data_IF_414881350426
#
_entry.id   IF_414881350426
#
_cell.length_a   1.000
_cell.length_b   1.000
_cell.length_c   1.000
_cell.angle_alpha   90.00
_cell.angle_beta   90.00
_cell.angle_gamma   90.00
#
_symmetry.space_group_name_H-M   'P 1'
#
loop_
_entity.id
_entity.type
_entity.pdbx_description
1 polymer ?
#
# COMPACT_ATOMS: atom_id res chain seq x y z
N UNK A 1 -20.79 -29.70 -19.96
CA UNK A 1 -19.89 -30.06 -18.47
C UNK A 1 -20.89 -28.53 -17.46
N UNK A 2 -21.35 -29.44 -15.87
CA UNK A 2 -21.99 -28.34 -15.30
C UNK A 2 -21.62 -27.33 -14.85
N UNK A 3 -22.20 -26.16 -14.63
CA UNK A 3 -21.47 -24.84 -14.28
C UNK A 3 -21.04 -25.53 -12.71
N UNK A 4 -22.09 -26.46 -11.79
CA UNK A 4 -21.61 -26.90 -10.52
C UNK A 4 -20.50 -27.34 -10.24
N UNK A 5 -20.24 -28.08 -11.20
CA UNK A 5 -19.01 -29.38 -11.59
C UNK A 5 -17.56 -28.04 -11.81
N UNK A 6 -17.44 -27.04 -12.14
CA UNK A 6 -16.38 -26.25 -12.81
C UNK A 6 -16.18 -24.81 -10.99
N UNK A 7 -17.20 -24.87 -10.52
CA UNK A 7 -17.12 -24.08 -9.34
C UNK A 7 -16.64 -24.78 -8.41
N UNK A 8 -16.58 -26.56 -7.72
CA UNK A 8 -15.98 -27.11 -6.77
C UNK A 8 -15.27 -28.02 -7.12
N UNK A 9 -14.46 -27.53 -8.13
CA UNK A 9 -13.05 -28.61 -8.85
C UNK A 9 -12.01 -28.03 -7.88
N UNK A 10 -11.07 -28.90 -7.80
CA UNK A 10 -10.04 -28.78 -6.73
C UNK A 10 -9.22 -27.89 -7.14
N UNK A 11 -8.34 -27.73 -8.21
CA UNK A 11 -7.96 -26.38 -8.98
C UNK A 11 -8.22 -25.31 -7.83
N UNK A 12 -9.50 -24.71 -7.55
CA UNK A 12 -9.75 -23.66 -7.03
C UNK A 12 -9.33 -23.49 -5.62
N UNK A 13 -8.86 -24.15 -4.91
CA UNK A 13 -7.76 -24.32 -3.68
C UNK A 13 -6.95 -24.45 -3.43
N UNK A 14 -5.96 -24.69 -4.80
CA UNK A 14 -4.29 -24.51 -5.00
C UNK A 14 -4.03 -23.34 -5.10
N UNK A 15 -3.37 -22.78 -3.76
CA UNK A 15 -2.76 -21.09 -3.49
C UNK A 15 -2.05 -20.76 -5.19
N UNK A 16 -1.66 -21.33 -5.88
CA UNK A 16 -1.22 -21.20 -7.27
C UNK A 16 -2.11 -20.76 -8.14
N UNK A 17 -3.09 -21.89 -8.39
CA UNK A 17 -4.32 -20.87 -9.05
C UNK A 17 -4.78 -19.47 -8.50
N UNK A 18 -5.10 -19.14 -7.40
CA UNK A 18 -5.41 -17.84 -6.55
C UNK A 18 -4.85 -17.04 -7.18
N UNK A 19 -3.56 -17.20 -6.68
CA UNK A 19 -2.20 -16.45 -7.45
C UNK A 19 -1.96 -15.91 -8.46
N UNK A 20 -2.31 -16.83 -9.71
CA UNK A 20 -2.30 -16.75 -11.04
C UNK A 20 -3.56 -15.56 -11.58
N UNK A 21 -5.02 -15.84 -10.46
CA UNK A 21 -6.04 -15.75 -11.00
C UNK A 21 -6.14 -14.20 -10.98
N UNK A 22 -5.28 -13.53 -9.36
CA UNK A 22 -5.20 -12.78 -8.98
C UNK A 22 -4.11 -11.77 -9.82
N UNK A 23 -3.00 -12.32 -10.44
CA UNK A 23 -2.17 -11.55 -11.17
C UNK A 23 -2.50 -11.30 -13.13
N UNK A 24 -3.08 -12.34 -13.10
CA UNK A 24 -3.86 -12.05 -14.18
C UNK A 24 -4.50 -10.78 -14.68
N UNK A 25 -5.59 -10.91 -13.26
CA UNK A 25 -6.78 -9.64 -13.37
C UNK A 25 -5.94 -8.62 -13.21
N UNK A 26 -5.06 -8.24 -12.03
CA UNK A 26 -3.87 -7.26 -12.46
C UNK A 26 -3.59 -6.58 -13.76
N UNK A 27 -3.14 -7.59 -14.51
CA UNK A 27 -2.06 -7.29 -16.13
C UNK A 27 -3.74 -7.32 -16.47
N UNK A 28 -4.38 -7.23 -16.52
CA UNK A 28 -5.53 -6.78 -16.84
C UNK A 28 -5.97 -5.55 -17.21
N UNK A 29 -6.51 -5.17 -15.76
CA UNK A 29 -6.46 -4.12 -15.38
C UNK A 29 -5.86 -3.17 -15.85
N UNK A 30 -4.52 -3.38 -15.48
CA UNK A 30 -3.31 -2.60 -15.68
C UNK A 30 -3.22 -2.08 -17.76
N UNK A 31 -3.72 -3.20 -18.45
CA UNK A 31 -3.71 -3.38 -19.75
C UNK A 31 -4.94 -2.21 -20.66
N UNK A 32 -5.91 -2.43 -19.89
CA UNK A 32 -7.07 -1.90 -20.14
C UNK A 32 -6.88 -0.23 -19.73
N UNK A 33 -7.07 -0.03 -18.26
CA UNK A 33 -6.87 1.57 -17.75
C UNK A 33 -5.61 1.56 -18.26
N UNK A 34 -4.50 1.67 -18.99
CA UNK A 34 -3.34 2.01 -20.20
C UNK A 34 -4.31 2.15 -21.98
N UNK A 35 -4.92 1.59 -21.89
CA UNK A 35 -5.66 2.05 -23.06
C UNK A 35 -6.47 2.82 -23.32
N UNK A 36 -7.59 3.19 -21.98
CA UNK A 36 -8.71 3.82 -21.72
C UNK A 36 -8.06 5.72 -21.40
N UNK A 37 -6.78 5.55 -21.19
CA UNK A 37 -5.93 6.95 -20.31
C UNK A 37 -6.37 6.90 -18.68
N UNK A 38 -7.07 5.90 -18.36
CA UNK A 38 -7.82 5.86 -17.44
C UNK A 38 -6.97 5.28 -15.75
N UNK A 39 -5.62 5.60 -15.66
CA UNK A 39 -4.64 5.80 -14.36
C UNK A 39 -4.23 6.70 -13.78
N UNK A 40 -5.09 7.79 -14.00
CA UNK A 40 -4.40 9.02 -12.80
C UNK A 40 -3.89 8.53 -11.56
N UNK A 41 -4.30 7.74 -10.90
CA UNK A 41 -3.20 7.44 -9.41
C UNK A 41 -2.12 6.45 -9.40
N UNK A 42 -1.50 6.00 -10.76
CA UNK A 42 -0.42 6.21 -11.46
C UNK A 42 0.49 7.36 -11.28
N UNK A 43 -0.54 7.92 -12.47
CA UNK A 43 0.51 9.15 -12.47
C UNK A 43 0.61 10.36 -11.94
N UNK A 44 -0.12 9.78 -10.31
CA UNK A 44 -0.06 10.88 -9.33
C UNK A 44 1.24 10.42 -8.57
N UNK A 45 1.50 8.97 -8.19
CA UNK A 45 2.75 8.03 -7.74
C UNK A 45 3.97 8.25 -8.59
N UNK A 46 3.56 8.63 -9.86
CA UNK A 46 5.11 8.54 -10.55
C UNK A 46 5.39 10.38 -10.44
N UNK A 47 4.93 11.27 -9.99
CA UNK A 47 5.05 12.44 -10.06
C UNK A 47 5.44 12.85 -8.29
N UNK A 48 5.09 11.81 -7.43
CA UNK A 48 5.55 11.84 -6.58
C UNK A 48 7.52 11.52 -6.10
N UNK A 49 7.56 11.01 -7.19
CA UNK A 49 9.24 10.40 -7.01
C UNK A 49 9.58 11.90 -7.83
N UNK A 50 9.46 12.29 -8.61
CA UNK A 50 10.01 12.92 -9.54
C UNK A 50 9.94 14.70 -8.54
N UNK A 51 8.77 14.64 -8.09
CA UNK A 51 8.83 16.31 -7.41
C UNK A 51 9.41 16.47 -6.14
N UNK A 52 9.46 14.97 -5.66
CA UNK A 52 10.26 14.57 -4.62
C UNK A 52 11.86 15.33 -4.93
N UNK A 53 12.42 14.38 -5.69
CA UNK A 53 13.97 15.26 -6.36
C UNK A 53 14.02 16.36 -6.97
N UNK A 54 13.07 17.17 -7.42
CA UNK A 54 13.03 18.30 -8.08
C UNK A 54 12.90 19.41 -7.00
N UNK A 55 12.48 19.01 -5.65
CA UNK A 55 12.42 19.98 -4.90
C UNK A 55 10.64 20.49 -5.05
N UNK A 56 10.10 20.14 -5.99
CA UNK A 56 8.38 20.65 -5.58
C UNK A 56 7.71 20.26 -4.54
N UNK A 57 6.24 20.73 -4.43
CA UNK A 57 5.65 20.28 -3.11
C UNK A 57 5.12 18.75 -3.59
N UNK A 58 4.81 17.98 -3.07
CA UNK A 58 4.39 16.32 -3.27
C UNK A 58 2.72 16.89 -2.99
N UNK A 59 1.82 17.61 -2.39
CA UNK A 59 0.78 18.20 -2.31
C UNK A 59 0.35 19.23 -2.99
N UNK A 60 0.74 19.71 -3.75
CA UNK A 60 0.25 20.76 -4.59
C UNK A 60 -0.91 20.38 -5.72
N UNK A 61 -1.12 21.32 -6.71
CA UNK A 61 -1.81 21.23 -8.00
C UNK A 61 -1.05 21.16 -8.89
N UNK A 62 -0.86 19.89 -9.87
CA UNK A 62 -0.06 19.33 -10.49
C UNK A 62 -0.60 19.46 -11.94
N UNK A 63 -1.69 19.77 -12.06
CA UNK A 63 -2.55 19.82 -13.68
C UNK A 63 -1.60 20.87 -14.62
N UNK A 64 -1.39 20.15 -16.10
CA UNK A 64 -2.12 18.68 -16.40
C UNK A 64 -1.90 17.38 -16.19
N UNK A 65 -0.33 17.14 -15.37
CA UNK A 65 0.32 16.03 -15.41
C UNK A 65 -1.15 15.53 -14.66
N UNK A 66 -1.29 15.40 -13.98
CA UNK A 66 -2.41 14.54 -13.34
C UNK A 66 -3.41 15.62 -12.33
N UNK A 67 -4.84 14.70 -12.25
CA UNK A 67 -5.84 15.53 -11.37
C UNK A 67 -5.72 14.89 -10.02
N UNK A 68 -6.22 15.50 -8.86
CA UNK A 68 -6.32 15.45 -7.58
C UNK A 68 -5.22 15.20 -6.97
N UNK A 69 -4.74 14.93 -6.14
CA UNK A 69 -3.31 15.48 -5.25
C UNK A 69 -3.19 14.36 -4.47
N UNK A 70 -1.60 14.24 -4.30
CA UNK A 70 -1.19 13.39 -3.49
C UNK A 70 -1.42 12.84 -2.13
N UNK A 71 -2.07 11.75 -1.42
CA UNK A 71 -2.05 11.80 0.02
C UNK A 71 -0.92 10.78 0.93
N UNK A 72 -0.12 10.32 0.17
CA UNK A 72 0.63 9.49 1.00
C UNK A 72 2.09 10.43 1.17
N UNK A 73 2.90 9.88 2.29
CA UNK A 73 3.95 10.90 3.08
C UNK A 73 5.25 10.15 2.24
N UNK A 74 6.01 11.53 2.71
CA UNK A 74 7.06 11.98 1.44
C UNK A 74 8.25 10.15 1.01
N UNK A 75 8.06 9.56 1.64
CA UNK A 75 8.86 8.32 2.25
C UNK A 75 8.39 7.46 0.71
N UNK A 76 6.74 7.64 0.41
CA UNK A 76 6.52 6.64 -0.65
C UNK A 76 7.25 7.16 -2.29
N UNK A 77 7.51 8.56 -1.96
CA UNK A 77 8.67 8.84 -3.28
C UNK A 77 9.31 7.58 -3.60
N UNK A 78 10.40 7.15 -2.51
CA UNK A 78 11.59 6.12 -2.65
C UNK A 78 10.42 4.58 -2.86
N UNK A 79 9.46 4.38 -2.57
CA UNK A 79 9.03 3.34 -2.52
C UNK A 79 8.19 2.86 -3.89
N UNK A 80 7.62 3.95 -5.20
CA UNK A 80 7.51 4.32 -6.06
C UNK A 80 8.22 4.39 -6.93
N UNK A 81 9.60 4.52 -6.83
CA UNK A 81 11.11 4.52 -7.14
C UNK A 81 11.32 4.17 -8.49
N UNK A 82 11.55 3.22 -8.00
CA UNK A 82 12.04 1.57 -8.91
C UNK A 82 10.75 1.35 -10.64
N UNK A 83 9.34 1.61 -10.04
CA UNK A 83 8.37 2.01 -11.14
C UNK A 83 8.25 3.11 -12.04
N UNK A 84 8.82 4.37 -11.10
CA UNK A 84 8.73 5.76 -11.86
C UNK A 84 9.70 5.59 -12.75
N UNK A 85 11.04 4.97 -12.83
CA UNK A 85 11.85 5.46 -13.82
C UNK A 85 11.71 4.12 -14.67
N UNK A 86 10.86 3.34 -14.80
CA UNK A 86 10.80 2.96 -15.98
C UNK A 86 9.36 3.05 -17.30
N UNK A 87 9.38 2.69 -18.14
CA UNK A 87 8.27 3.07 -19.46
C UNK A 87 6.93 2.87 -18.22
N UNK A 88 6.12 4.18 -18.37
CA UNK A 88 5.06 4.34 -18.01
C UNK A 88 3.59 2.87 -17.41
N UNK A 89 3.98 2.28 -18.70
CA UNK A 89 3.43 0.71 -18.88
C UNK A 89 4.00 -0.01 -17.89
N UNK A 90 5.11 -0.07 -18.28
CA UNK A 90 5.97 -1.27 -17.47
C UNK A 90 5.74 -1.15 -16.07
N UNK A 91 6.52 0.19 -15.61
CA UNK A 91 5.60 0.42 -14.13
C UNK A 91 4.61 0.19 -13.76
N UNK A 92 3.53 0.61 -13.96
CA UNK A 92 1.95 0.26 -13.78
C UNK A 92 1.97 -0.94 -13.77
N UNK A 93 2.35 -2.05 -14.98
CA UNK A 93 2.14 -3.68 -14.53
C UNK A 93 3.13 -4.20 -13.17
N UNK A 94 4.17 -3.41 -13.42
CA UNK A 94 5.07 -4.15 -12.36
C UNK A 94 4.68 -3.11 -11.04
N UNK A 95 4.20 -2.20 -10.64
CA UNK A 95 3.67 -1.97 -9.12
C UNK A 95 2.39 -2.46 -9.14
N UNK A 96 1.32 -2.80 -10.13
CA UNK A 96 -0.15 -3.40 -9.62
C UNK A 96 0.47 -5.41 -9.51
N UNK A 97 1.53 -5.74 -9.73
CA UNK A 97 1.69 -7.25 -9.80
C UNK A 97 2.59 -7.60 -8.29
N UNK A 98 3.16 -6.50 -8.07
CA UNK A 98 4.23 -6.13 -6.49
C UNK A 98 3.46 -6.07 -5.49
N UNK A 99 2.37 -5.09 -5.41
CA UNK A 99 0.66 -4.95 -4.51
C UNK A 99 0.56 -6.49 -4.38
N UNK A 100 -0.08 -7.19 -5.41
CA UNK A 100 -0.89 -8.08 -5.56
C UNK A 100 -0.15 -9.52 -5.06
N UNK A 101 1.74 -9.63 -5.21
CA UNK A 101 2.41 -10.47 -4.72
C UNK A 101 2.45 -10.42 -2.91
N UNK A 102 2.42 -9.04 -2.56
CA UNK A 102 2.66 -8.76 -1.60
C UNK A 102 1.94 -8.71 -0.47
N UNK A 103 0.65 -9.02 -1.19
CA UNK A 103 -0.76 -9.45 -0.13
C UNK A 103 -0.73 -10.35 0.09
N UNK A 104 -0.67 -11.62 -1.48
CA UNK A 104 -0.27 -12.96 -1.36
C UNK A 104 0.51 -13.38 -0.34
N UNK A 105 1.30 -13.18 -0.80
CA UNK A 105 2.71 -13.30 0.19
C UNK A 105 1.88 -13.33 1.85
N UNK A 106 1.99 -12.18 2.75
CA UNK A 106 1.42 -11.96 3.84
C UNK A 106 -0.03 -12.55 4.08
N UNK A 107 -0.88 -13.02 3.15
CA UNK A 107 -1.61 -14.19 3.91
C UNK A 107 -0.94 -15.59 3.79
N UNK A 108 -0.55 -15.74 2.66
CA UNK A 108 0.33 -17.15 2.72
C UNK A 108 0.93 -17.39 4.04
N UNK A 109 1.44 -16.28 4.53
CA UNK A 109 2.38 -16.32 6.00
C UNK A 109 2.08 -16.56 7.52
N UNK A 110 0.30 -16.27 7.58
CA UNK A 110 -0.38 -16.30 8.56
C UNK A 110 -0.74 -17.61 9.20
N UNK A 111 -0.67 -17.97 10.44
CA UNK A 111 -0.37 -19.62 11.23
C UNK A 111 -1.45 -19.98 11.02
N UNK A 112 -2.30 -19.98 9.77
CA UNK A 112 -3.55 -20.59 9.55
C UNK A 112 -3.26 -22.07 8.83
N UNK A 113 -3.99 -22.88 8.58
CA UNK A 113 -4.20 -24.36 7.93
C UNK A 113 -4.65 -23.75 6.46
N UNK A 114 -4.52 -24.88 5.49
CA UNK A 114 -4.37 -24.37 4.20
C UNK A 114 -5.89 -24.03 3.84
N UNK A 115 -7.24 -24.65 4.18
CA UNK A 115 -8.09 -23.87 4.10
C UNK A 115 -8.66 -22.84 4.55
N UNK A 116 -8.91 -22.39 5.32
CA UNK A 116 -8.73 -20.90 5.97
C UNK A 116 -8.31 -19.82 5.05
N UNK A 117 -6.49 -20.12 4.46
CA UNK A 117 -6.22 -19.23 3.71
C UNK A 117 -6.62 -19.46 2.44
N UNK A 118 -7.49 -20.16 1.72
CA UNK A 118 -7.72 -20.16 0.43
C UNK A 118 -9.16 -19.43 0.99
N UNK A 119 -9.79 -19.21 1.80
CA UNK A 119 -11.37 -18.92 1.84
C UNK A 119 -10.67 -17.45 2.15
N UNK A 120 -9.63 -16.22 2.55
CA UNK A 120 -9.29 -15.94 2.67
C UNK A 120 -9.09 -14.88 1.37
N UNK A 121 -7.83 -15.85 0.35
CA UNK A 121 -7.59 -15.15 -0.49
C UNK A 121 -8.81 -14.96 -1.34
N UNK A 122 -10.29 -16.19 -1.01
CA UNK A 122 -11.29 -15.98 -2.63
C UNK A 122 -11.95 -14.25 -1.64
N UNK A 123 -12.45 -14.28 -0.52
CA UNK A 123 -12.53 -13.17 0.13
C UNK A 123 -12.11 -11.71 0.16
N UNK A 124 -11.03 -12.12 0.25
CA UNK A 124 -9.76 -10.76 -0.21
C UNK A 124 -10.47 -10.48 -1.54
N UNK A 125 -10.43 -11.05 -2.46
CA UNK A 125 -10.24 -11.34 -4.22
C UNK A 125 -11.18 -9.92 -4.89
N UNK A 126 -12.15 -9.28 -4.45
CA UNK A 126 -13.13 -8.43 -4.55
C UNK A 126 -12.68 -7.10 -4.01
N UNK A 127 -12.20 -6.90 -3.03
CA UNK A 127 -11.18 -5.79 -2.69
C UNK A 127 -10.12 -5.48 -3.36
N UNK A 128 -9.49 -6.40 -3.62
CA UNK A 128 -8.36 -7.03 -4.31
C UNK A 128 -8.60 -6.39 -6.02
N UNK A 129 -9.23 -6.59 -6.61
CA UNK A 129 -10.05 -6.54 -7.70
C UNK A 129 -9.81 -4.49 -7.88
N UNK A 130 -10.69 -4.08 -6.98
CA UNK A 130 -11.24 -2.82 -6.62
C UNK A 130 -9.77 -2.06 -6.79
N UNK A 131 -8.72 -2.46 -6.09
CA UNK A 131 -7.50 -1.81 -5.26
C UNK A 131 -7.11 -1.74 -7.18
N UNK A 132 -6.69 -2.81 -7.37
CA UNK A 132 -6.06 -3.30 -8.79
C UNK A 132 -6.15 -2.17 -9.87
N UNK A 133 -8.18 -2.12 -9.99
CA UNK A 133 -8.68 -1.29 -11.13
C UNK A 133 -8.62 0.54 -10.72
N UNK A 134 -7.70 0.87 -9.80
CA UNK A 134 -7.67 2.16 -9.48
C UNK A 134 -6.26 2.26 -9.01
N UNK A 135 -5.13 1.24 -9.29
CA UNK A 135 -3.85 1.31 -8.85
C UNK A 135 -3.48 1.61 -7.60
N UNK A 136 -4.67 1.67 -6.46
CA UNK A 136 -4.05 1.89 -4.86
C UNK A 136 -3.36 1.19 -4.35
N UNK A 137 -2.37 1.59 -3.14
CA UNK A 137 -1.91 1.50 -2.40
C UNK A 137 -2.39 0.61 -1.52
N UNK A 138 -3.38 0.44 -0.80
CA UNK A 138 -4.07 -0.31 0.07
C UNK A 138 -4.07 -1.22 -0.08
N UNK A 139 -3.73 -2.29 -1.21
CA UNK A 139 -3.23 -3.45 -0.75
C UNK A 139 -1.88 -4.09 -0.12
N UNK A 140 -1.12 -3.28 0.03
CA UNK A 140 0.30 -3.46 0.83
C UNK A 140 0.09 -2.77 1.69
N UNK A 141 -0.64 -1.70 2.26
CA UNK A 141 -1.24 -0.98 3.28
C UNK A 141 -1.99 -2.79 4.20
N UNK A 142 -2.83 -3.54 3.76
CA UNK A 142 -2.92 -4.72 4.27
C UNK A 142 -2.12 -5.64 4.58
N UNK A 143 -0.93 -5.61 3.70
CA UNK A 143 -0.41 -6.88 3.54
C UNK A 143 1.04 -6.13 4.74
N UNK A 144 1.23 -5.01 4.88
CA UNK A 144 2.24 -4.74 6.17
C UNK A 144 1.27 -5.14 7.36
N UNK A 145 0.16 -4.55 7.86
CA UNK A 145 -0.91 -4.85 9.02
C UNK A 145 -0.61 -6.31 8.92
N UNK A 146 -0.76 -7.46 8.38
CA UNK A 146 -0.73 -8.62 8.32
C UNK A 146 0.58 -9.09 8.72
N UNK A 147 1.69 -8.60 8.15
CA UNK A 147 2.94 -9.53 8.02
C UNK A 147 3.61 -8.87 9.32
N UNK A 148 3.39 -7.60 9.67
CA UNK A 148 3.33 -7.13 11.34
C UNK A 148 3.30 -7.81 12.26
N UNK A 149 1.84 -8.07 12.26
CA UNK A 149 1.17 -9.27 13.03
C UNK A 149 2.15 -10.72 13.19
N UNK A 150 2.31 -11.23 11.92
CA UNK A 150 2.91 -12.69 11.77
C UNK A 150 4.42 -12.48 12.42
N UNK A 151 5.63 -11.32 12.40
CA UNK A 151 6.47 -11.24 12.51
C UNK A 151 6.27 -10.83 14.28
N UNK A 152 5.66 -10.31 15.10
CA UNK A 152 5.17 -10.19 16.56
C UNK A 152 5.03 -11.94 16.71
N UNK A 153 4.30 -12.55 16.39
CA UNK A 153 4.06 -13.87 16.55
C UNK A 153 5.59 -14.81 16.47
N UNK A 154 6.49 -14.06 15.75
CA UNK A 154 7.66 -14.97 15.08
C UNK A 154 8.56 -14.36 15.93
N UNK A 155 8.50 -13.32 17.48
CA UNK A 155 9.12 -13.18 18.09
C UNK A 155 10.37 -12.38 17.69
N UNK A 156 10.03 -11.87 15.73
CA UNK A 156 11.18 -10.83 15.08
C UNK A 156 10.12 -9.27 15.58
N UNK A 157 10.13 -8.71 16.74
CA UNK A 157 9.44 -7.82 17.14
C UNK A 157 10.38 -6.16 16.41
N UNK A 158 11.69 -6.51 16.34
CA UNK A 158 12.21 -5.20 15.65
C UNK A 158 11.81 -5.16 13.87
N UNK A 159 11.74 -5.89 13.35
CA UNK A 159 11.47 -6.11 11.77
C UNK A 159 9.85 -5.73 11.71
N UNK A 160 8.85 -6.15 12.69
CA UNK A 160 7.43 -6.09 12.85
C UNK A 160 7.45 -4.54 12.87
N UNK A 161 8.30 -4.14 13.56
CA UNK A 161 8.39 -2.08 14.21
C UNK A 161 8.67 -1.94 12.92
N UNK A 162 9.98 -2.28 12.35
CA UNK A 162 10.40 -1.85 11.08
C UNK A 162 8.52 -1.66 9.82
N UNK A 163 8.25 -2.68 9.72
CA UNK A 163 6.81 -2.94 8.87
C UNK A 163 5.92 -1.69 8.95
N UNK A 164 5.90 -1.79 10.54
CA UNK A 164 4.56 -0.91 10.95
C UNK A 164 5.13 0.65 10.57
N UNK A 165 6.56 1.17 11.18
CA UNK A 165 6.84 2.34 10.71
C UNK A 165 6.95 2.35 9.26
N UNK A 166 7.29 1.96 8.31
CA UNK A 166 7.51 2.12 7.00
C UNK A 166 6.24 2.53 6.25
N UNK A 167 5.77 1.37 6.56
CA UNK A 167 3.97 1.57 6.19
C UNK A 167 3.31 2.96 6.60
N UNK A 168 3.74 3.16 8.04
CA UNK A 168 2.83 4.86 8.99
C UNK A 168 3.20 5.98 8.18
N UNK A 169 5.05 5.98 7.63
CA UNK A 169 5.28 7.36 6.87
C UNK A 169 5.15 7.33 5.56
N UNK A 170 4.72 6.03 4.41
CA UNK A 170 4.06 6.16 3.58
C UNK A 170 1.86 6.29 3.51
N UNK A 171 1.43 5.90 4.45
CA UNK A 171 0.30 5.96 4.96
C UNK A 171 -0.09 5.58 6.28
N UNK A 172 -0.95 6.67 6.63
CA UNK A 172 -1.22 6.62 8.23
C UNK A 172 -1.52 5.43 9.02
N UNK A 173 -2.65 4.52 8.00
CA UNK A 173 -3.25 3.40 8.42
C UNK A 173 -2.50 2.22 9.18
N UNK A 174 -1.34 1.79 8.72
CA UNK A 174 -0.32 0.95 9.09
C UNK A 174 0.14 0.89 10.44
N UNK A 175 -0.17 2.47 11.28
CA UNK A 175 -0.05 2.28 12.77
C UNK A 175 -0.94 1.45 13.51
N UNK A 176 -2.01 1.03 12.96
CA UNK A 176 -3.12 -0.08 13.63
C UNK A 176 -2.16 -1.21 13.91
N UNK A 177 -1.15 -1.36 13.63
CA UNK A 177 -0.28 -2.45 14.00
C UNK A 177 0.15 -2.25 15.25
N UNK A 178 0.66 -1.08 15.64
CA UNK A 178 0.57 -1.24 16.78
C UNK A 178 -0.29 -1.69 18.00
N UNK A 179 -1.25 -2.34 18.02
CA UNK A 179 -2.59 -2.90 18.46
C UNK A 179 -1.73 -4.26 18.67
N UNK A 180 -0.85 -4.77 18.04
CA UNK A 180 -0.14 -6.11 17.84
C UNK A 180 0.60 -6.18 19.58
N UNK A 181 1.08 -5.08 19.61
CA UNK A 181 1.46 -5.02 20.88
C UNK A 181 1.70 -6.01 22.36
N UNK A 182 -0.03 -6.19 22.46
CA UNK A 182 -0.03 -7.10 23.07
C UNK A 182 0.03 -8.84 23.07
N UNK A 183 0.36 -8.68 21.90
CA UNK A 183 0.80 -10.14 21.66
C UNK A 183 2.26 -10.26 21.39
N UNK A 184 2.84 -9.10 21.82
CA UNK A 184 4.36 -8.74 21.44
C UNK A 184 5.38 -9.45 23.21
N UNK A 185 5.91 -10.78 23.23
CA UNK A 185 6.21 -10.85 24.17
C UNK A 185 7.76 -9.82 24.80
N UNK A 186 8.17 -9.13 24.01
CA UNK A 186 9.27 -8.20 23.91
C UNK A 186 8.58 -6.85 23.73
N UNK A 187 7.18 -6.20 24.74
CA UNK A 187 7.23 -5.06 24.67
C UNK A 187 7.92 -3.84 24.35
N UNK A 188 8.90 -3.81 25.00
CA UNK A 188 9.87 -2.88 25.01
C UNK A 188 10.78 -2.96 23.92
N UNK A 189 11.00 -3.75 23.79
CA UNK A 189 12.11 -3.86 22.12
C UNK A 189 11.27 -3.41 21.47
N UNK A 190 10.16 -4.05 21.32
CA UNK A 190 9.03 -3.40 20.21
C UNK A 190 8.83 -1.34 20.13
N UNK A 191 9.32 -1.46 21.25
CA UNK A 191 8.44 0.21 21.03
C UNK A 191 10.08 1.08 20.84
N UNK A 192 11.09 1.03 21.72
CA UNK A 192 11.95 0.77 21.35
C UNK A 192 12.62 0.51 19.40
N UNK A 193 12.34 -0.33 19.19
CA UNK A 193 12.50 -0.46 17.61
C UNK A 193 11.60 0.51 16.78
N UNK A 194 10.30 0.71 17.03
CA UNK A 194 9.43 1.50 16.78
C UNK A 194 9.69 2.93 16.43
N UNK A 195 10.36 3.03 17.72
CA UNK A 195 11.08 4.88 17.67
C UNK A 195 13.00 4.92 16.50
N UNK A 196 13.24 3.74 16.39
CA UNK A 196 14.57 3.64 15.75
C UNK A 196 13.82 3.99 14.41
N UNK A 197 12.80 3.11 13.82
CA UNK A 197 12.52 3.09 12.43
C UNK A 197 11.36 4.07 12.11
N UNK A 198 10.80 4.66 13.39
CA UNK A 198 10.26 5.89 12.62
C UNK A 198 11.37 7.10 12.41
N UNK A 199 12.50 7.08 13.23
CA UNK A 199 13.65 7.97 12.95
C UNK A 199 14.38 7.53 11.09
N UNK A 200 14.47 6.18 11.21
CA UNK A 200 15.21 5.81 10.11
C UNK A 200 14.39 6.25 8.91
N UNK A 201 13.11 6.16 9.16
CA UNK A 201 11.74 6.21 7.76
C UNK A 201 11.57 7.85 7.93
N UNK A 202 11.85 8.24 8.98
CA UNK A 202 11.83 10.24 8.53
C UNK A 202 13.01 10.65 8.04
N UNK A 203 14.43 10.17 8.42
CA UNK A 203 15.76 10.63 7.93
C UNK A 203 16.12 10.32 6.05
N UNK A 204 15.36 9.17 6.02
CA UNK A 204 15.45 8.47 4.44
C UNK A 204 15.31 9.18 3.54
N UNK A 205 14.31 10.06 3.57
CA UNK A 205 13.61 11.01 2.64
C UNK A 205 15.03 12.44 2.28
N UNK A 206 15.41 12.42 3.37
CA UNK A 206 16.63 13.40 3.29
C UNK A 206 18.08 13.23 2.39
N UNK A 207 17.98 11.88 1.96
CA UNK A 207 19.23 11.94 1.34
C UNK A 207 19.17 11.68 -0.25
N UNK A 208 18.23 11.82 -0.81
CA UNK A 208 17.73 11.93 -2.09
C UNK A 208 16.62 13.30 -2.51
N UNK A 209 16.41 14.16 -1.51
CA UNK A 209 15.54 15.40 -1.61
C UNK A 209 16.42 16.25 -1.53
N UNK A 210 15.83 17.71 -1.81
CA UNK A 210 16.86 18.69 -1.37
C UNK A 210 17.49 18.87 -0.07
N UNK A 211 16.83 18.59 0.97
CA UNK A 211 17.30 18.46 2.53
C UNK A 211 16.05 18.32 2.96
N UNK A 212 16.78 18.53 4.62
CA UNK A 212 16.13 18.31 5.81
C UNK A 212 14.68 19.48 5.63
N UNK A 213 14.84 20.56 5.88
CA UNK A 213 13.80 21.34 5.46
C UNK A 213 13.00 21.35 4.79
N UNK A 214 12.87 20.80 3.02
CA UNK A 214 12.16 20.24 2.25
C UNK A 214 11.50 19.05 2.99
N UNK A 215 12.08 18.04 3.47
CA UNK A 215 11.47 16.91 4.20
C UNK A 215 10.48 17.43 5.61
N UNK A 216 10.85 18.05 6.36
CA UNK A 216 10.11 18.76 6.97
C UNK A 216 8.82 19.66 6.67
N UNK A 217 8.82 20.74 6.04
CA UNK A 217 7.65 21.20 5.24
C UNK A 217 6.80 20.24 4.63
N UNK A 218 7.44 18.96 3.64
CA UNK A 218 6.09 18.47 2.93
C UNK A 218 5.79 17.25 4.01
N UNK A 219 5.90 17.15 5.50
CA UNK A 219 5.52 16.19 6.59
C UNK A 219 4.38 17.38 6.83
N UNK A 220 4.49 18.42 6.98
CA UNK A 220 3.67 19.39 7.66
C UNK A 220 2.49 19.48 6.24
N UNK A 221 2.85 19.55 5.42
CA UNK A 221 2.07 19.86 4.17
C UNK A 221 0.98 18.64 4.10
N UNK A 222 1.64 17.29 4.08
CA UNK A 222 0.70 16.15 4.38
C UNK A 222 0.11 15.86 5.57
N UNK A 223 0.01 16.33 6.86
CA UNK A 223 -0.51 16.55 7.81
C UNK A 223 -1.85 17.34 7.80
N UNK A 224 -1.84 18.48 7.19
CA UNK A 224 -2.62 19.53 6.66
C UNK A 224 -3.77 18.57 5.81
N UNK A 225 -3.15 18.01 4.58
CA UNK A 225 -3.90 17.32 3.56
C UNK A 225 -4.41 16.83 4.31
N UNK A 226 -4.44 15.39 5.25
CA UNK A 226 -4.92 14.65 5.78
C UNK A 226 -6.00 15.39 6.64
N UNK A 227 -5.75 16.55 7.22
CA UNK A 227 -7.32 16.93 8.38
C UNK A 227 -7.88 17.75 6.75
N UNK A 228 -7.61 17.95 6.10
CA UNK A 228 -8.51 18.62 4.83
C UNK A 228 -9.66 17.24 4.39
N UNK A 229 -8.16 16.32 4.22
CA UNK A 229 -9.65 15.03 3.66
C UNK A 229 -10.29 14.84 4.66
N UNK A 230 -10.01 14.20 5.95
CA UNK A 230 -11.22 13.86 6.93
C UNK A 230 -12.21 14.93 7.02
N UNK A 231 -11.92 16.55 6.74
CA UNK A 231 -13.03 17.17 7.23
C UNK A 231 -14.14 16.82 5.74
N UNK A 232 -13.64 17.05 4.85
CA UNK A 232 -14.69 16.66 3.33
C UNK A 232 -15.17 15.22 3.59
N UNK A 233 -14.77 14.00 3.79
CA UNK A 233 -15.35 13.00 4.51
C UNK A 233 -16.56 13.11 5.28
N UNK A 234 -16.16 13.65 6.29
CA UNK A 234 -17.17 13.84 7.11
C UNK A 234 -18.43 14.82 7.25
N UNK A 235 -18.12 16.07 6.30
CA UNK A 235 -19.25 16.37 5.46
C UNK A 235 -20.07 15.54 4.03
N UNK A 236 -19.38 14.82 3.85
CA UNK A 236 -20.11 13.84 2.91
C UNK A 236 -20.96 12.91 3.37
N UNK A 237 -20.33 12.21 4.18
CA UNK A 237 -21.01 11.57 5.25
C UNK A 237 -22.52 11.99 5.84
N UNK A 238 -22.62 13.14 5.89
CA UNK A 238 -23.57 13.98 6.66
C UNK A 238 -24.92 14.41 5.61
N UNK A 239 -24.16 14.90 4.60
CA UNK A 239 -24.76 15.15 3.07
C UNK A 239 -25.21 13.40 2.97
N UNK A 240 -25.48 12.74 2.99
CA UNK A 240 -26.10 11.00 2.66
C UNK A 240 -27.18 10.73 3.96
N UNK A 241 -27.09 11.48 4.99
CA UNK A 241 -28.23 11.12 5.98
C UNK A 241 -29.35 12.10 5.94
N UNK A 242 -29.70 12.64 4.58
CA UNK A 242 -30.81 13.85 4.78
C UNK A 242 -31.12 13.94 3.04
#
# INVERSE_FOLDING_TARGET
MRLKTLATHPVWREPRTVFGVWMLTGVIFAIVKLLIGKYNNYKIFEGVYWHAIEGLTLYGDHYPEYYDSNHYGVLFSLIIAPFALLPEWLGMILWIAGNTALLFYAISRLPLSSTPKIIIYWYSYCELMTAQGVQQFNISVAAFILLSFVLILEKKDFWAAGIIMLGTFIKIYPIVGLAFFFFSRQKVRLLVSCLFWGLVCFVIPVLYTPGIEYVISQYIDWFERLKVKNMLNMFADRSEEH
#
